data_IF_404794657279
#
_entry.id   IF_404794657279
#
_cell.length_a   1.000
_cell.length_b   1.000
_cell.length_c   1.000
_cell.angle_alpha   90.00
_cell.angle_beta   90.00
_cell.angle_gamma   90.00
#
_symmetry.space_group_name_H-M   'P 1'
#
loop_
_entity.id
_entity.type
_entity.pdbx_description
1 polymer ?
#
# COMPACT_ATOMS: atom_id res chain seq x y z
N UNK A 1 14.25 -17.06 -11.79
CA UNK A 1 15.29 -16.41 -11.75
C UNK A 1 15.73 -15.76 -12.72
N UNK A 2 15.65 -16.07 -13.74
CA UNK A 2 15.72 -15.50 -14.96
C UNK A 2 15.25 -13.97 -14.71
N UNK A 3 13.97 -13.57 -14.62
CA UNK A 3 13.43 -11.97 -14.44
C UNK A 3 13.65 -11.59 -13.51
N UNK A 4 14.00 -12.25 -12.60
CA UNK A 4 15.06 -11.15 -11.41
C UNK A 4 16.23 -10.84 -11.71
N UNK A 5 16.99 -10.76 -12.56
CA UNK A 5 18.20 -11.13 -12.74
C UNK A 5 19.60 -11.93 -12.20
N UNK A 6 18.65 -13.03 -11.30
CA UNK A 6 19.30 -13.98 -11.34
C UNK A 6 19.96 -15.39 -11.95
N UNK A 7 20.61 -14.83 -12.63
CA UNK A 7 21.45 -15.84 -13.54
C UNK A 7 22.36 -17.03 -12.98
N UNK A 8 22.89 -16.81 -12.21
CA UNK A 8 23.79 -17.88 -11.60
C UNK A 8 23.19 -18.78 -11.30
N UNK A 9 21.57 -18.06 -10.32
CA UNK A 9 20.91 -19.13 -10.18
C UNK A 9 20.16 -19.91 -10.68
N UNK A 10 19.77 -19.36 -11.93
CA UNK A 10 19.05 -19.86 -12.77
C UNK A 10 19.34 -21.36 -13.70
N UNK A 11 20.86 -20.87 -13.96
CA UNK A 11 22.01 -22.05 -14.28
C UNK A 11 21.84 -23.09 -13.24
N UNK A 12 22.08 -22.73 -11.62
CA UNK A 12 22.41 -23.97 -10.87
C UNK A 12 21.05 -24.89 -10.91
N UNK A 13 19.77 -24.62 -11.22
CA UNK A 13 18.58 -25.04 -11.39
C UNK A 13 18.66 -25.94 -12.38
N UNK A 14 19.08 -25.60 -13.99
CA UNK A 14 19.17 -26.00 -15.21
C UNK A 14 20.05 -27.14 -14.62
N UNK A 15 21.48 -27.22 -14.49
CA UNK A 15 22.11 -27.78 -14.33
C UNK A 15 21.97 -28.87 -13.42
N UNK A 16 20.97 -28.63 -12.18
CA UNK A 16 20.37 -29.81 -10.94
C UNK A 16 19.12 -30.51 -11.67
N UNK A 17 18.89 -29.85 -12.50
CA UNK A 17 17.59 -30.29 -13.20
C UNK A 17 18.29 -31.62 -14.19
N UNK A 18 19.06 -31.47 -14.90
CA UNK A 18 19.56 -32.10 -16.20
C UNK A 18 20.20 -33.28 -15.26
N UNK A 19 20.91 -32.84 -14.51
CA UNK A 19 21.67 -34.19 -13.44
C UNK A 19 20.81 -34.91 -12.62
N UNK A 20 19.51 -34.51 -12.46
CA UNK A 20 19.00 -35.56 -11.76
C UNK A 20 17.71 -36.12 -12.99
N UNK A 21 18.45 -35.97 -14.50
CA UNK A 21 17.38 -36.63 -15.69
C UNK A 21 15.71 -36.40 -15.47
N UNK A 22 15.66 -35.27 -15.10
CA UNK A 22 13.87 -34.47 -14.81
C UNK A 22 13.38 -34.55 -16.30
N UNK A 23 12.07 -35.29 -16.30
CA UNK A 23 11.32 -36.03 -17.73
C UNK A 23 10.81 -34.42 -17.83
N UNK A 24 10.28 -34.06 -19.31
CA UNK A 24 11.17 -34.59 -19.93
C UNK A 24 12.60 -33.70 -20.89
N UNK A 25 13.73 -34.78 -20.47
CA UNK A 25 14.91 -34.04 -19.97
C UNK A 25 15.12 -33.35 -21.83
N UNK A 26 14.78 -34.19 -22.97
CA UNK A 26 15.08 -33.28 -24.44
C UNK A 26 14.38 -31.82 -24.12
N UNK A 27 13.21 -31.75 -23.40
CA UNK A 27 12.70 -30.16 -23.61
C UNK A 27 13.54 -29.46 -22.71
N UNK A 28 14.00 -30.12 -21.21
CA UNK A 28 14.58 -29.43 -20.32
C UNK A 28 16.39 -29.04 -21.22
N UNK A 29 16.59 -29.66 -21.50
CA UNK A 29 18.00 -29.15 -22.37
C UNK A 29 17.62 -28.29 -23.79
N UNK A 30 16.35 -28.33 -24.22
CA UNK A 30 16.34 -27.76 -25.19
C UNK A 30 15.99 -26.08 -24.27
N UNK A 31 15.02 -26.10 -23.46
CA UNK A 31 14.98 -24.87 -22.92
C UNK A 31 16.29 -24.29 -22.25
N UNK A 32 17.48 -25.27 -21.47
CA UNK A 32 18.28 -24.43 -21.39
C UNK A 32 19.64 -23.61 -22.63
N UNK A 33 19.35 -24.13 -22.96
CA UNK A 33 20.34 -23.81 -24.32
C UNK A 33 19.67 -22.53 -24.69
N UNK A 34 18.27 -22.50 -24.76
CA UNK A 34 17.38 -21.10 -25.20
C UNK A 34 17.98 -20.14 -23.78
N UNK A 35 17.43 -20.54 -22.47
CA UNK A 35 18.08 -19.81 -21.88
C UNK A 35 19.62 -19.28 -21.77
N UNK A 36 20.68 -20.04 -22.06
CA UNK A 36 22.04 -19.51 -22.50
C UNK A 36 22.17 -18.70 -23.51
N UNK A 37 21.44 -18.75 -24.34
CA UNK A 37 21.54 -17.69 -25.36
C UNK A 37 20.52 -16.31 -25.20
N UNK A 38 19.57 -16.30 -24.21
CA UNK A 38 19.13 -15.35 -23.37
C UNK A 38 20.16 -14.16 -22.60
N UNK A 39 20.46 -15.17 -21.89
CA UNK A 39 21.72 -15.06 -21.16
C UNK A 39 22.81 -13.88 -21.35
N UNK A 40 23.66 -14.26 -22.75
CA UNK A 40 24.61 -13.78 -22.96
C UNK A 40 23.70 -12.24 -23.90
N UNK A 41 22.27 -12.29 -24.49
CA UNK A 41 22.11 -11.40 -25.23
C UNK A 41 22.20 -10.15 -24.31
N UNK A 42 22.76 -8.97 -24.38
CA UNK A 42 22.81 -7.68 -24.02
C UNK A 42 21.48 -7.18 -24.22
N UNK A 43 20.76 -6.82 -23.04
CA UNK A 43 19.52 -6.36 -23.16
C UNK A 43 20.18 -4.47 -23.85
N UNK A 44 19.28 -4.72 -24.88
CA UNK A 44 18.98 -3.34 -25.72
C UNK A 44 18.34 -2.68 -24.89
N UNK A 45 18.44 -1.73 -23.54
CA UNK A 45 17.55 -1.40 -22.86
C UNK A 45 18.06 0.11 -23.56
N UNK A 46 17.02 0.98 -23.81
CA UNK A 46 17.18 2.52 -24.39
C UNK A 46 17.55 3.38 -23.37
N UNK A 47 18.26 4.47 -23.87
CA UNK A 47 17.98 5.30 -23.02
C UNK A 47 19.51 5.73 -22.11
N UNK A 48 20.33 5.52 -22.29
CA UNK A 48 21.84 5.79 -21.44
C UNK A 48 22.01 7.79 -21.57
N UNK A 49 20.57 8.26 -21.78
CA UNK A 49 21.06 9.37 -22.25
C UNK A 49 19.60 10.53 -21.58
N UNK A 50 19.92 10.28 -19.92
CA UNK A 50 19.27 11.41 -18.94
C UNK A 50 20.39 11.31 -17.89
N UNK A 51 21.02 12.81 -18.34
CA UNK A 51 22.29 13.19 -17.49
C UNK A 51 21.23 13.32 -16.37
N UNK A 52 21.31 12.56 -15.20
CA UNK A 52 20.87 12.57 -14.13
C UNK A 52 21.27 13.60 -13.57
N UNK A 53 21.49 14.65 -13.07
CA UNK A 53 22.03 15.83 -12.26
C UNK A 53 21.42 16.01 -10.92
N UNK A 54 19.99 14.59 -10.66
CA UNK A 54 19.78 14.60 -9.19
C UNK A 54 20.85 14.04 -7.86
N UNK A 55 20.24 15.13 -6.80
CA UNK A 55 21.01 14.66 -5.95
C UNK A 55 21.13 13.07 -5.89
N UNK A 56 21.54 12.15 -5.60
CA UNK A 56 22.00 10.33 -5.37
C UNK A 56 21.79 10.27 -3.75
N UNK A 57 21.00 10.16 -3.62
CA UNK A 57 20.07 9.33 -2.17
C UNK A 57 21.30 9.22 -1.39
N UNK A 58 21.70 9.57 -0.42
CA UNK A 58 22.84 8.91 0.50
C UNK A 58 22.09 7.99 1.54
N UNK A 59 22.89 7.07 2.31
CA UNK A 59 22.53 6.30 3.30
C UNK A 59 22.50 6.57 4.26
N UNK A 60 21.64 6.56 5.36
CA UNK A 60 22.11 6.95 6.66
C UNK A 60 22.41 8.55 7.08
N UNK A 61 22.27 9.35 6.25
CA UNK A 61 22.07 10.82 6.37
C UNK A 61 21.00 11.43 7.58
N UNK A 62 22.12 12.17 8.04
CA UNK A 62 21.09 13.18 8.61
C UNK A 62 20.28 13.72 8.39
N UNK A 63 18.97 13.64 8.42
CA UNK A 63 17.89 14.84 7.97
C UNK A 63 17.95 16.18 8.93
N UNK A 64 18.39 17.31 8.93
CA UNK A 64 17.75 18.28 9.57
C UNK A 64 16.78 18.83 8.96
N UNK A 65 15.58 18.47 10.02
CA UNK A 65 14.28 18.71 10.06
C UNK A 65 14.27 20.38 9.59
N UNK A 66 14.63 21.00 8.92
CA UNK A 66 14.68 22.22 8.62
C UNK A 66 13.96 23.24 7.48
N UNK A 67 14.52 22.31 6.24
CA UNK A 67 14.62 22.75 5.14
C UNK A 67 12.84 22.86 4.39
N UNK A 68 12.33 21.98 4.63
CA UNK A 68 11.08 21.51 3.89
C UNK A 68 9.54 21.43 4.97
N UNK A 69 9.72 21.84 6.09
CA UNK A 69 8.56 22.46 6.97
C UNK A 69 8.36 23.74 7.46
N UNK A 70 7.31 24.38 7.33
CA UNK A 70 7.25 25.30 8.14
C UNK A 70 7.67 25.45 9.24
N UNK A 71 8.01 26.16 10.12
CA UNK A 71 7.57 26.58 11.75
C UNK A 71 6.46 26.11 12.28
N UNK A 72 6.89 24.65 12.96
CA UNK A 72 5.99 24.31 13.92
C UNK A 72 6.56 22.76 14.59
N UNK A 73 7.65 23.37 15.43
CA UNK A 73 7.67 22.46 16.21
C UNK A 73 8.65 22.54 17.55
N UNK A 74 8.52 23.36 18.34
CA UNK A 74 8.86 23.49 19.70
C UNK A 74 8.83 22.16 20.29
N UNK A 75 9.12 21.25 20.43
CA UNK A 75 10.00 20.36 20.90
C UNK A 75 11.62 19.46 20.18
N UNK A 76 12.26 19.98 19.90
CA UNK A 76 13.96 19.12 19.68
C UNK A 76 14.65 18.60 20.65
N UNK A 77 13.86 19.56 22.13
CA UNK A 77 14.76 19.23 23.26
C UNK A 77 15.49 17.71 23.62
N UNK A 78 14.85 16.68 23.22
CA UNK A 78 14.92 15.34 23.28
C UNK A 78 16.23 14.55 22.86
N UNK A 79 16.84 15.54 21.26
CA UNK A 79 17.40 14.57 20.76
C UNK A 79 19.12 14.90 20.37
N UNK A 80 19.37 15.44 21.54
CA UNK A 80 20.68 16.39 22.10
C UNK A 80 21.06 15.27 23.66
N UNK A 81 21.25 14.06 23.40
CA UNK A 81 22.54 13.46 24.08
C UNK A 81 23.59 12.35 23.68
N UNK A 82 25.01 12.69 23.60
CA UNK A 82 26.03 11.73 23.06
C UNK A 82 26.00 10.87 24.05
N UNK A 83 26.26 9.68 23.53
CA UNK A 83 26.49 8.10 23.43
C UNK A 83 27.34 7.77 24.97
N UNK A 84 26.33 7.04 25.52
CA UNK A 84 26.61 6.51 26.50
C UNK A 84 27.10 5.25 25.62
N UNK A 85 29.05 5.30 25.51
CA UNK A 85 29.32 3.89 25.39
C UNK A 85 28.75 2.55 25.88
N UNK A 86 27.93 2.39 25.34
CA UNK A 86 27.82 0.45 26.30
C UNK A 86 28.64 -0.44 26.26
N UNK A 87 29.45 -0.20 27.46
CA UNK A 87 31.00 -1.29 27.54
C UNK A 87 30.37 -2.23 27.78
N UNK A 88 30.45 -3.56 27.27
CA UNK A 88 29.69 -4.65 27.66
C UNK A 88 29.72 -5.45 28.35
N UNK A 89 29.53 -4.99 29.64
CA UNK A 89 29.27 -5.98 31.10
C UNK A 89 28.97 -7.58 30.50
N UNK A 90 30.05 -7.75 30.16
CA UNK A 90 30.34 -9.42 30.25
C UNK A 90 31.91 -9.86 30.33
N UNK A 91 31.85 -11.04 31.03
CA UNK A 91 33.23 -11.92 31.93
C UNK A 91 32.81 -13.41 30.90
N UNK A 92 32.41 -12.97 30.02
CA UNK A 92 32.43 -14.46 28.89
C UNK A 92 33.30 -14.39 27.77
N UNK A 93 34.31 -15.31 27.92
CA UNK A 93 35.57 -15.39 27.24
C UNK A 93 34.43 -15.61 25.38
N UNK A 94 35.16 -14.65 24.83
CA UNK A 94 34.34 -14.54 23.06
C UNK A 94 34.08 -15.56 22.29
N UNK A 95 33.37 -16.18 21.74
CA UNK A 95 33.40 -17.64 20.98
C UNK A 95 34.17 -17.04 20.00
N UNK A 96 35.14 -17.42 18.91
CA UNK A 96 35.46 -16.60 17.82
C UNK A 96 34.54 -17.58 16.85
N UNK A 97 33.96 -16.42 16.00
CA UNK A 97 33.37 -16.72 14.79
C UNK A 97 34.30 -17.41 14.09
N UNK A 98 33.39 -18.55 12.95
CA UNK A 98 33.71 -19.04 12.07
C UNK A 98 34.54 -18.38 10.79
N UNK A 99 35.63 -18.34 10.70
CA UNK A 99 36.01 -17.34 9.56
C UNK A 99 36.10 -18.50 8.20
N UNK A 100 35.22 -18.26 7.57
CA UNK A 100 35.64 -19.34 5.81
C UNK A 100 37.06 -19.14 5.40
N UNK A 101 37.71 -19.53 5.47
CA UNK A 101 38.92 -19.04 4.21
C UNK A 101 38.76 -19.47 2.69
N UNK A 102 38.97 -18.61 2.20
CA UNK A 102 38.92 -18.95 0.68
C UNK A 102 39.64 -19.84 -0.32
N UNK A 103 39.50 -21.46 0.39
CA UNK A 103 39.97 -22.70 -0.21
C UNK A 103 38.85 -22.51 -1.21
N UNK A 104 39.36 -22.89 -2.16
CA UNK A 104 38.57 -23.35 -3.66
C UNK A 104 37.82 -24.55 -3.48
N UNK A 105 36.90 -24.28 -3.64
CA UNK A 105 35.59 -26.05 -3.62
C UNK A 105 35.26 -26.61 -2.82
N UNK A 106 35.90 -26.84 -1.58
CA UNK A 106 35.85 -28.29 -0.58
C UNK A 106 34.70 -27.78 0.73
N UNK A 107 34.36 -26.62 1.00
CA UNK A 107 33.20 -26.01 2.14
C UNK A 107 31.99 -26.30 1.54
N UNK A 108 31.77 -25.40 0.53
CA UNK A 108 30.60 -24.34 0.28
C UNK A 108 29.48 -25.83 -0.65
N UNK A 109 29.79 -26.81 -1.30
CA UNK A 109 29.23 -28.36 -1.51
C UNK A 109 28.67 -28.61 -0.82
N UNK A 110 29.25 -28.92 0.90
CA UNK A 110 28.92 -29.33 2.05
C UNK A 110 27.82 -29.01 2.26
N UNK A 111 27.60 -27.89 2.53
CA UNK A 111 26.41 -27.03 3.36
C UNK A 111 25.05 -27.22 2.93
N UNK A 112 25.24 -27.62 1.15
CA UNK A 112 23.70 -27.79 0.91
C UNK A 112 23.26 -29.32 0.91
N UNK A 113 23.64 -29.60 1.97
CA UNK A 113 23.28 -31.30 2.49
C UNK A 113 21.37 -31.02 2.69
N UNK A 114 20.76 -31.86 1.76
CA UNK A 114 19.54 -31.79 1.22
C UNK A 114 18.56 -32.27 2.28
N UNK A 115 18.75 -32.55 3.95
CA UNK A 115 18.55 -32.56 5.07
C UNK A 115 17.30 -31.72 5.24
N UNK A 116 16.87 -30.30 4.83
CA UNK A 116 15.92 -29.57 5.37
C UNK A 116 14.86 -29.40 4.89
N UNK A 117 13.80 -30.44 5.05
CA UNK A 117 12.90 -30.47 4.05
C UNK A 117 11.84 -29.39 5.02
N UNK A 118 11.29 -28.25 4.14
CA UNK A 118 10.62 -27.66 4.79
C UNK A 118 9.21 -28.30 4.66
N UNK A 119 8.49 -28.68 5.79
CA UNK A 119 7.63 -29.78 5.54
C UNK A 119 5.98 -28.71 4.91
N UNK A 120 6.48 -27.28 5.64
CA UNK A 120 4.99 -26.07 5.53
C UNK A 120 5.05 -25.39 4.92
N UNK A 121 4.82 -25.39 3.62
CA UNK A 121 5.00 -23.43 2.73
C UNK A 121 3.48 -22.97 3.71
N UNK A 122 4.00 -22.12 4.20
CA UNK A 122 2.57 -20.61 4.92
C UNK A 122 2.25 -20.52 3.22
N UNK A 123 1.05 -19.71 3.44
CA UNK A 123 0.38 -19.31 2.39
C UNK A 123 0.65 -17.67 2.11
N UNK A 124 0.40 -16.97 0.69
CA UNK A 124 0.58 -15.81 0.36
C UNK A 124 -0.12 -15.21 1.54
N UNK A 125 -1.32 -15.51 2.00
CA UNK A 125 -2.04 -14.75 2.82
C UNK A 125 -1.17 -14.55 4.34
N UNK A 126 -1.07 -15.81 5.00
CA UNK A 126 0.26 -15.79 6.33
C UNK A 126 1.43 -14.73 6.39
N UNK A 127 2.06 -14.78 4.99
CA UNK A 127 3.21 -13.90 4.70
C UNK A 127 3.28 -12.72 4.70
N UNK A 128 1.68 -11.95 4.10
CA UNK A 128 1.56 -10.82 4.01
C UNK A 128 0.89 -10.07 4.87
N UNK A 129 0.22 -11.19 5.69
CA UNK A 129 -0.83 -10.79 7.26
C UNK A 129 -0.42 -9.39 7.79
N UNK A 130 1.14 -9.47 8.45
CA UNK A 130 1.64 -7.98 8.57
C UNK A 130 2.15 -7.18 7.85
N UNK A 131 1.79 -7.04 6.46
CA UNK A 131 1.98 -6.03 5.76
C UNK A 131 0.54 -5.37 5.13
N UNK A 132 0.02 -5.84 5.07
CA UNK A 132 -1.90 -5.98 4.55
C UNK A 132 -2.18 -5.82 5.66
N UNK A 133 -2.74 -4.96 6.27
CA UNK A 133 -4.02 -4.48 7.28
C UNK A 133 -5.31 -4.98 6.77
N UNK A 134 -6.49 -5.92 6.90
CA UNK A 134 -6.94 -6.32 6.69
C UNK A 134 -8.17 -5.25 7.25
N UNK A 135 -8.94 -4.32 6.29
CA UNK A 135 -10.11 -4.05 6.71
C UNK A 135 -11.00 -4.81 7.83
N UNK A 136 -11.04 -4.36 8.89
CA UNK A 136 -12.53 -4.86 9.62
C UNK A 136 -13.32 -3.59 9.60
N UNK A 137 -14.68 -3.83 9.31
CA UNK A 137 -15.74 -3.49 9.41
C UNK A 137 -15.57 -2.41 11.44
N UNK A 138 -16.30 -1.47 11.12
CA UNK A 138 -16.81 -0.80 12.54
C UNK A 138 -17.65 -2.20 12.37
N UNK A 139 -17.29 -3.14 13.81
CA UNK A 139 -18.49 -3.65 14.20
C UNK A 139 -19.55 -3.05 14.79
N UNK A 140 -20.47 -2.77 13.69
CA UNK A 140 -21.84 -2.42 14.57
C UNK A 140 -22.43 -3.66 15.28
N UNK A 141 -22.29 -2.94 16.48
CA UNK A 141 -22.93 -3.52 17.82
C UNK A 141 -23.91 -3.27 17.48
N UNK A 142 -25.27 -4.29 17.15
CA UNK A 142 -26.44 -4.19 16.37
C UNK A 142 -27.02 -3.74 18.05
N UNK A 143 -26.98 -2.45 18.65
CA UNK A 143 -28.21 -2.22 19.89
C UNK A 143 -29.19 -2.62 19.60
N UNK A 144 -29.41 -3.66 20.58
CA UNK A 144 -30.79 -4.79 20.46
C UNK A 144 -31.65 -3.40 20.74
N UNK A 145 -32.92 -3.46 19.97
CA UNK A 145 -33.95 -2.52 19.99
C UNK A 145 -34.60 -2.91 21.60
N UNK A 146 -34.53 -2.22 22.58
CA UNK A 146 -34.98 -2.46 23.89
C UNK A 146 -36.47 -2.18 23.84
N UNK A 147 -37.28 -3.50 23.83
CA UNK A 147 -38.38 -3.81 23.47
C UNK A 147 -38.97 -2.90 24.96
N UNK A 148 -39.49 -2.12 25.03
CA UNK A 148 -40.15 -1.19 26.18
C UNK A 148 -41.17 -1.71 25.82
N UNK A 149 -42.06 -2.50 26.96
CA UNK A 149 -42.96 -3.35 26.80
C UNK A 149 -44.29 -2.05 27.66
N UNK A 150 -45.05 -1.64 26.38
CA UNK A 150 -46.24 -0.41 26.45
C UNK A 150 -46.94 -1.18 26.53
N UNK A 151 -48.22 -1.24 27.74
CA UNK A 151 -49.39 -1.62 27.89
C UNK A 151 -50.20 -0.37 26.97
N UNK A 152 -51.60 -0.93 26.78
CA UNK A 152 -52.14 -0.31 25.20
C UNK A 152 -52.57 0.70 25.34
N UNK A 153 -52.29 1.70 24.00
CA UNK A 153 -52.66 2.69 23.46
C UNK A 153 -53.71 3.66 24.30
N UNK A 154 -53.54 4.66 23.93
CA UNK A 154 -54.11 6.12 23.83
C UNK A 154 -53.46 6.89 22.45
N UNK A 155 -54.05 7.85 21.63
CA UNK A 155 -53.93 8.02 20.56
C UNK A 155 -53.22 9.72 21.05
N UNK A 156 -51.95 9.75 21.68
CA UNK A 156 -51.46 11.03 21.60
C UNK A 156 -50.31 11.55 20.57
N UNK A 157 -50.66 12.40 19.24
CA UNK A 157 -50.29 13.41 18.87
C UNK A 157 -49.01 12.96 18.60
N UNK A 158 -48.61 12.94 16.95
CA UNK A 158 -47.61 12.91 16.15
C UNK A 158 -46.33 13.92 16.93
N UNK A 159 -45.65 13.30 17.58
CA UNK A 159 -44.18 14.28 17.68
C UNK A 159 -43.30 14.15 16.39
N UNK A 160 -43.51 15.35 15.72
CA UNK A 160 -42.81 15.75 14.70
C UNK A 160 -41.94 16.75 15.52
N UNK A 161 -40.76 16.39 14.89
CA UNK A 161 -39.52 16.89 15.47
C UNK A 161 -39.63 18.30 14.95
N UNK A 162 -39.39 19.53 16.13
CA UNK A 162 -39.19 20.83 15.67
C UNK A 162 -38.08 21.16 15.00
N UNK A 163 -37.65 21.42 13.87
CA UNK A 163 -37.10 22.18 12.99
C UNK A 163 -36.91 23.31 12.85
N UNK A 164 -35.89 24.15 14.27
CA UNK A 164 -35.73 25.38 13.76
C UNK A 164 -34.98 25.94 12.53
N UNK A 165 -35.42 26.79 12.09
CA UNK A 165 -35.05 26.91 10.92
C UNK A 165 -34.29 28.75 11.18
N UNK A 166 -32.88 29.08 11.17
CA UNK A 166 -32.55 30.30 11.18
C UNK A 166 -33.20 31.15 10.27
N UNK A 167 -33.63 32.54 10.77
CA UNK A 167 -34.62 33.84 10.04
C UNK A 167 -33.99 33.90 8.84
N UNK A 168 -32.56 33.78 7.96
CA UNK A 168 -31.97 33.74 6.91
C UNK A 168 -32.62 33.31 5.91
N UNK A 169 -32.98 31.91 6.18
CA UNK A 169 -33.18 30.92 5.20
C UNK A 169 -35.01 31.04 5.22
N UNK A 170 -35.37 31.83 5.76
CA UNK A 170 -37.30 32.16 5.83
C UNK A 170 -37.23 32.58 4.37
N UNK A 171 -36.63 33.82 3.73
CA UNK A 171 -36.90 34.71 2.90
C UNK A 171 -36.56 34.02 1.67
N UNK A 172 -35.97 32.99 1.12
CA UNK A 172 -36.26 32.29 -0.40
C UNK A 172 -37.58 31.82 -0.21
N UNK A 173 -38.28 32.11 -1.34
CA UNK A 173 -39.74 31.71 -1.23
C UNK A 173 -39.52 29.92 -1.93
N UNK A 174 -40.29 29.15 -1.01
CA UNK A 174 -40.29 27.60 -1.10
C UNK A 174 -40.85 27.51 -2.46
N UNK A 175 -40.04 26.38 -3.01
CA UNK A 175 -40.26 25.93 -4.27
C UNK A 175 -41.87 24.63 -4.30
N UNK A 176 -42.85 25.58 -5.41
CA UNK A 176 -44.42 24.71 -5.54
C UNK A 176 -44.00 23.05 -4.79
N UNK A 177 -45.20 23.84 -4.11
CA UNK A 177 -45.87 22.11 -3.23
C UNK A 177 -45.94 20.93 -3.75
N UNK A 178 -44.62 19.85 -3.59
CA UNK A 178 -44.51 18.36 -4.02
C UNK A 178 -45.47 18.01 -3.21
N UNK A 179 -46.75 17.09 -3.70
CA UNK A 179 -47.66 15.85 -2.90
C UNK A 179 -46.85 14.77 -1.74
N UNK A 180 -47.21 15.22 -0.34
CA UNK A 180 -46.39 14.21 0.51
C UNK A 180 -46.84 12.98 -0.18
N UNK A 181 -45.60 12.21 -0.90
CA UNK A 181 -45.69 10.77 -0.45
C UNK A 181 -45.49 10.21 0.47
N UNK A 182 -45.57 8.95 1.29
CA UNK A 182 -45.43 8.82 2.16
C UNK A 182 -43.88 8.45 2.36
N UNK A 183 -43.18 8.33 1.44
CA UNK A 183 -41.71 7.90 1.22
C UNK A 183 -40.84 8.50 0.72
N UNK A 184 -39.87 9.64 1.25
CA UNK A 184 -39.20 10.63 0.67
C UNK A 184 -38.18 9.26 -0.34
N UNK A 185 -38.18 9.19 -1.07
CA UNK A 185 -37.31 8.27 -1.76
C UNK A 185 -36.12 9.16 -2.04
N UNK A 186 -34.96 8.54 -1.23
CA UNK A 186 -33.47 9.10 -1.77
C UNK A 186 -32.64 9.02 -3.54
N UNK A 187 -34.03 8.44 -4.36
CA UNK A 187 -33.45 8.15 -5.71
C UNK A 187 -33.72 9.38 -6.45
N UNK A 188 -34.29 10.51 -5.99
CA UNK A 188 -35.18 11.67 -6.90
C UNK A 188 -34.16 12.74 -6.67
N UNK A 189 -33.36 12.87 -5.35
CA UNK A 189 -32.33 13.89 -5.47
C UNK A 189 -30.96 13.32 -6.36
N UNK A 190 -30.98 12.00 -6.72
CA UNK A 190 -29.59 11.79 -7.40
C UNK A 190 -29.67 12.00 -8.83
N UNK A 191 -31.40 11.74 -9.57
CA UNK A 191 -31.70 12.12 -10.78
C UNK A 191 -31.52 14.16 -11.21
N UNK A 192 -31.91 14.93 -10.00
CA UNK A 192 -31.86 16.07 -10.79
C UNK A 192 -30.29 16.94 -10.59
N UNK A 193 -28.93 16.12 -9.64
CA UNK A 193 -27.80 16.37 -10.00
C UNK A 193 -26.93 15.45 -11.46
N UNK A 194 -27.50 14.65 -11.34
CA UNK A 194 -27.21 13.49 -12.47
C UNK A 194 -26.98 14.15 -14.03
N UNK A 195 -28.16 15.31 -14.24
CA UNK A 195 -28.36 15.57 -15.84
C UNK A 195 -27.04 16.89 -15.94
N UNK A 196 -27.54 17.62 -14.81
CA UNK A 196 -26.19 18.87 -14.01
C UNK A 196 -24.60 18.53 -14.55
N UNK A 197 -24.23 17.15 -14.26
CA UNK A 197 -23.04 16.86 -13.85
C UNK A 197 -22.34 16.43 -15.19
N UNK A 198 -23.11 15.69 -16.19
CA UNK A 198 -22.59 15.63 -17.57
C UNK A 198 -22.35 16.64 -18.59
N UNK A 199 -23.11 17.97 -18.04
CA UNK A 199 -22.73 18.92 -19.02
C UNK A 199 -21.57 19.86 -18.22
N UNK A 200 -21.44 19.32 -16.68
CA UNK A 200 -20.24 20.42 -15.90
C UNK A 200 -19.27 19.85 -16.42
N UNK A 201 -19.52 18.50 -16.82
CA UNK A 201 -18.01 17.70 -16.71
C UNK A 201 -17.57 17.58 -18.55
N UNK A 202 -18.31 18.34 -19.35
CA UNK A 202 -17.88 18.35 -20.87
C UNK A 202 -17.27 20.17 -20.66
N UNK A 203 -17.63 20.86 -19.98
CA UNK A 203 -17.83 22.42 -19.85
C UNK A 203 -16.35 22.25 -19.28
N UNK A 204 -15.77 21.36 -18.06
CA UNK A 204 -14.45 21.29 -17.12
C UNK A 204 -13.37 20.76 -18.29
N UNK A 205 -13.91 19.87 -19.39
CA UNK A 205 -13.04 18.98 -20.67
C UNK A 205 -12.29 20.48 -21.16
N UNK A 206 -13.29 21.05 -21.90
CA UNK A 206 -13.23 22.27 -22.65
C UNK A 206 -11.94 23.52 -22.07
N UNK A 207 -12.91 23.77 -20.87
CA UNK A 207 -11.60 24.69 -19.96
C UNK A 207 -11.64 24.44 -18.27
N UNK A 208 -10.64 23.54 -18.34
CA UNK A 208 -10.54 23.03 -16.92
C UNK A 208 -10.01 23.82 -15.67
N UNK A 209 -10.31 25.13 -16.05
CA UNK A 209 -9.65 26.37 -15.12
C UNK A 209 -10.92 27.12 -15.36
N UNK A 210 -12.11 26.94 -15.94
CA UNK A 210 -13.33 27.82 -15.77
C UNK A 210 -14.15 28.14 -14.03
N UNK A 211 -13.71 27.55 -13.49
CA UNK A 211 -13.98 27.59 -11.97
C UNK A 211 -12.70 28.34 -11.09
N UNK A 212 -11.84 28.94 -11.68
CA UNK A 212 -10.81 29.21 -10.53
C UNK A 212 -10.98 30.72 -11.18
N UNK A 213 -11.16 31.75 -10.52
CA UNK A 213 -10.71 33.55 -10.77
C UNK A 213 -9.22 33.72 -11.07
N UNK A 214 -9.47 34.33 -12.41
CA UNK A 214 -8.00 34.50 -13.46
C UNK A 214 -6.70 34.89 -12.59
N UNK A 215 -7.41 35.82 -10.73
CA UNK A 215 -6.38 35.98 -10.67
C UNK A 215 -5.13 34.84 -9.76
N UNK A 216 -5.96 34.08 -9.72
CA UNK A 216 -5.01 32.59 -9.49
C UNK A 216 -3.83 32.16 -10.36
N UNK A 217 -3.91 32.57 -11.27
CA UNK A 217 -2.76 32.36 -12.58
C UNK A 217 -1.68 32.99 -12.87
N UNK A 218 -1.59 33.60 -11.52
CA UNK A 218 -0.22 34.90 -11.89
C UNK A 218 0.51 34.05 -10.18
#
# INVERSE_FOLDING_TARGET
MESKNKLKKADEIFNLGIARKAKPVEKLETTYRAFLGRSTRKKEHEDDTASDDQPVRKFGSDLNRGETRGQHAENSHLLAKPRVKLQRIDVNTPISIYKENPLPSQGLERARSKDRVWNTLGTQADRNKENNMMPARWTSHKIPPKVAARPAVLPARVNSIEVFVDEECAEEPAPSQVPKSPKPSVLKLRQATSKNLKKETELLKENPLRNFPLSSLR
#
